data_IF_997825834616
#
_entry.id   IF_997825834616
#
_cell.length_a   1.000
_cell.length_b   1.000
_cell.length_c   1.000
_cell.angle_alpha   90.00
_cell.angle_beta   90.00
_cell.angle_gamma   90.00
#
_symmetry.space_group_name_H-M   'P 1'
#
loop_
_entity.id
_entity.type
_entity.pdbx_description
1 polymer ?
#
# COMPACT_ATOMS: atom_id res chain seq x y z
N UNK A 1 13.29 8.09 -25.29
CA UNK A 1 12.22 8.20 -24.66
C UNK A 1 11.47 6.40 -24.04
N UNK A 2 11.07 6.39 -22.63
CA UNK A 2 11.24 5.57 -22.15
C UNK A 2 9.52 5.09 -22.25
N UNK A 3 9.06 4.01 -22.59
CA UNK A 3 7.80 3.99 -23.11
C UNK A 3 7.00 3.66 -21.38
N UNK A 4 6.03 4.31 -20.93
CA UNK A 4 5.36 3.88 -20.08
C UNK A 4 5.03 2.25 -20.21
N UNK A 5 5.42 1.33 -19.84
CA UNK A 5 4.96 -0.19 -19.80
C UNK A 5 4.73 -0.54 -18.98
N UNK A 6 3.27 -1.11 -18.92
CA UNK A 6 2.71 -1.59 -17.77
C UNK A 6 3.11 -3.12 -17.53
N UNK A 7 4.00 -3.61 -16.48
CA UNK A 7 4.21 -4.32 -15.98
C UNK A 7 3.75 -5.28 -15.12
N UNK A 8 3.85 -6.84 -14.78
CA UNK A 8 3.58 -7.59 -13.72
C UNK A 8 4.52 -7.22 -12.84
N UNK A 9 3.73 -6.57 -11.68
CA UNK A 9 4.28 -6.17 -10.14
C UNK A 9 4.90 -7.88 -9.38
N UNK A 10 6.47 -7.34 -9.17
CA UNK A 10 7.06 -8.75 -8.55
C UNK A 10 7.13 -7.54 -6.96
N UNK A 11 6.12 -8.59 -6.07
CA UNK A 11 6.12 -8.07 -4.66
C UNK A 11 7.96 -7.52 -3.84
N UNK A 12 8.34 -6.27 -3.94
CA UNK A 12 9.75 -5.75 -4.04
C UNK A 12 9.73 -5.34 -1.96
N UNK A 13 8.23 -6.09 -1.32
CA UNK A 13 8.06 -5.67 0.53
C UNK A 13 8.50 -6.87 1.19
N UNK A 14 9.49 -6.65 2.10
CA UNK A 14 9.83 -7.73 3.33
C UNK A 14 8.68 -7.89 4.33
N UNK A 15 8.33 -6.69 4.84
CA UNK A 15 7.53 -6.55 6.19
C UNK A 15 6.15 -5.65 5.77
N UNK A 16 4.97 -5.92 5.52
CA UNK A 16 3.62 -5.17 5.40
C UNK A 16 3.45 -4.29 6.59
N UNK A 17 3.43 -3.04 6.72
CA UNK A 17 2.89 -2.09 7.98
C UNK A 17 1.16 -1.68 6.88
N UNK A 18 0.81 -2.29 6.25
CA UNK A 18 -0.51 -1.25 5.85
C UNK A 18 -1.51 -2.61 5.30
N UNK A 19 -2.11 -3.52 5.25
CA UNK A 19 -2.73 -4.36 4.16
C UNK A 19 -4.38 -4.03 4.15
N UNK A 20 -5.02 -3.34 3.10
CA UNK A 20 -6.13 -2.83 2.77
C UNK A 20 -7.09 -4.12 2.20
N UNK A 21 -7.32 -4.67 3.02
CA UNK A 21 -8.05 -6.13 2.70
C UNK A 21 -9.17 -6.25 1.68
N UNK A 22 -10.21 -5.39 1.99
CA UNK A 22 -11.17 -4.97 1.46
C UNK A 22 -11.37 -4.83 0.06
N UNK A 23 -10.13 -3.83 -0.32
CA UNK A 23 -9.42 -3.49 -1.29
C UNK A 23 -8.99 -4.18 -2.36
N UNK A 24 -8.43 -5.32 -1.42
CA UNK A 24 -7.50 -6.22 -2.15
C UNK A 24 -8.12 -7.56 -2.45
N UNK A 25 -9.29 -7.78 -2.01
CA UNK A 25 -10.44 -8.80 -1.85
C UNK A 25 -11.17 -8.05 -2.93
N UNK A 26 -11.40 -7.28 -3.37
CA UNK A 26 -12.22 -6.34 -4.58
C UNK A 26 -11.77 -6.53 -5.54
N UNK A 27 -9.95 -6.26 -5.73
CA UNK A 27 -9.52 -6.61 -6.95
C UNK A 27 -8.96 -8.29 -6.97
N UNK A 28 -8.61 -8.30 -6.41
CA UNK A 28 -8.72 -10.43 -6.32
C UNK A 28 -9.63 -10.78 -6.98
N UNK A 29 -11.27 -10.20 -6.98
CA UNK A 29 -12.12 -11.19 -7.40
C UNK A 29 -12.61 -10.96 -8.78
N UNK A 30 -12.09 -9.38 -9.09
CA UNK A 30 -11.85 -8.42 -10.49
C UNK A 30 -11.10 -9.44 -11.17
N UNK A 31 -10.30 -10.02 -10.39
CA UNK A 31 -9.19 -10.63 -11.73
C UNK A 31 -9.40 -12.57 -11.41
N UNK A 32 -10.68 -12.43 -11.07
CA UNK A 32 -11.49 -14.01 -11.10
C UNK A 32 -10.49 -15.52 -9.88
N UNK A 33 -10.16 -14.38 -8.79
CA UNK A 33 -9.74 -14.79 -7.47
C UNK A 33 -10.30 -14.44 -6.57
N UNK A 34 -10.91 -14.99 -6.29
CA UNK A 34 -12.18 -14.35 -4.99
C UNK A 34 -11.85 -14.90 -3.53
N UNK A 35 -11.93 -14.55 -2.79
CA UNK A 35 -11.13 -15.26 -1.42
C UNK A 35 -11.90 -15.12 -0.16
N UNK A 36 -12.09 -16.72 -0.54
CA UNK A 36 -13.23 -17.63 0.35
C UNK A 36 -13.15 -17.07 1.94
N UNK A 37 -12.01 -16.91 2.35
CA UNK A 37 -11.28 -16.91 3.48
C UNK A 37 -11.55 -15.65 4.45
N UNK A 38 -11.92 -14.76 3.50
CA UNK A 38 -11.75 -13.23 4.35
C UNK A 38 -13.59 -12.79 4.71
N UNK A 39 -14.10 -13.85 4.47
CA UNK A 39 -15.30 -13.65 4.82
C UNK A 39 -15.50 -13.16 6.46
N UNK A 40 -14.61 -13.64 7.27
CA UNK A 40 -14.24 -13.26 8.81
C UNK A 40 -13.70 -11.79 8.90
N UNK A 41 -13.31 -11.47 7.75
CA UNK A 41 -12.31 -10.15 7.98
C UNK A 41 -13.45 -9.17 8.37
N UNK A 42 -14.60 -9.05 8.07
CA UNK A 42 -15.64 -8.46 8.06
C UNK A 42 -15.94 -7.60 9.44
N UNK A 43 -15.31 -8.49 10.51
CA UNK A 43 -15.60 -8.68 11.77
C UNK A 43 -14.76 -7.79 13.19
N UNK A 44 -13.20 -7.69 11.94
CA UNK A 44 -12.17 -7.31 12.41
C UNK A 44 -12.21 -5.73 12.67
N UNK A 45 -12.05 -5.40 13.58
CA UNK A 45 -11.84 -3.91 14.04
C UNK A 45 -10.65 -2.72 13.61
N UNK A 46 -9.34 -3.81 14.28
CA UNK A 46 -8.36 -3.40 13.13
C UNK A 46 -7.20 -4.72 13.37
N UNK A 47 -6.55 -4.89 12.06
CA UNK A 47 -5.69 -5.62 12.19
C UNK A 47 -4.37 -6.12 13.38
N UNK A 48 -4.11 -4.92 14.23
CA UNK A 48 -3.17 -4.98 14.85
C UNK A 48 -3.90 -6.36 16.03
N UNK A 49 -4.93 -6.11 16.06
CA UNK A 49 -5.79 -6.51 17.18
C UNK A 49 -6.02 -8.24 17.14
N UNK A 50 -5.35 -9.14 15.62
CA UNK A 50 -5.37 -10.28 15.36
C UNK A 50 -4.48 -10.93 16.11
N UNK A 51 -3.69 -10.49 16.65
CA UNK A 51 -2.44 -11.26 17.05
C UNK A 51 -1.78 -12.09 16.05
N UNK A 52 -2.03 -13.36 16.29
CA UNK A 52 -0.99 -14.57 15.55
C UNK A 52 -1.85 -14.78 14.44
N UNK A 53 -2.97 -14.56 14.22
CA UNK A 53 -3.62 -14.52 13.25
C UNK A 53 -3.58 -13.48 12.02
N UNK A 54 -2.75 -12.42 12.48
CA UNK A 54 -2.64 -11.60 11.08
C UNK A 54 -1.40 -11.93 10.92
N UNK A 55 -0.63 -12.91 10.94
CA UNK A 55 0.50 -13.42 9.94
C UNK A 55 -0.37 -14.58 9.09
N UNK A 56 -1.00 -15.43 9.72
CA UNK A 56 -2.32 -15.71 8.54
C UNK A 56 -2.74 -15.26 7.64
N UNK A 57 -2.96 -13.63 7.72
CA UNK A 57 -3.51 -13.06 7.03
C UNK A 57 -2.13 -12.52 5.82
N UNK A 58 -1.52 -12.28 6.51
CA UNK A 58 -0.30 -11.60 5.56
C UNK A 58 0.47 -12.82 5.22
N UNK A 59 0.50 -13.98 4.67
CA UNK A 59 0.71 -15.09 4.21
C UNK A 59 -0.29 -15.46 3.18
N UNK A 60 -1.53 -15.39 3.31
CA UNK A 60 -2.80 -15.83 2.61
C UNK A 60 -2.43 -14.03 1.63
N UNK A 61 -1.84 -13.46 2.14
CA UNK A 61 -1.99 -12.01 1.37
C UNK A 61 -0.47 -12.13 0.25
N UNK A 62 0.55 -12.38 0.91
CA UNK A 62 1.81 -12.38 0.29
C UNK A 62 1.40 -13.99 -1.00
N UNK A 63 0.56 -14.76 -0.87
CA UNK A 63 0.02 -15.83 -1.57
C UNK A 63 -0.62 -15.20 -2.80
N UNK A 64 -2.09 -14.29 -2.62
CA UNK A 64 -2.53 -13.64 -3.48
C UNK A 64 -2.24 -12.90 -4.51
N UNK A 65 -1.13 -11.90 -4.08
CA UNK A 65 -0.31 -11.20 -4.64
C UNK A 65 0.53 -11.99 -5.55
N UNK A 66 1.40 -13.07 -5.29
CA UNK A 66 1.75 -13.71 -6.52
C UNK A 66 1.07 -14.49 -7.40
N UNK A 67 -0.20 -14.65 -6.78
CA UNK A 67 -1.03 -15.55 -8.08
C UNK A 67 -1.37 -14.28 -9.02
N UNK A 68 -1.90 -13.34 -8.24
CA UNK A 68 -2.77 -12.38 -9.32
C UNK A 68 -1.77 -11.79 -10.24
N UNK A 69 -0.57 -11.16 -9.38
CA UNK A 69 0.51 -10.96 -10.24
C UNK A 69 -0.10 -9.48 -11.43
N UNK A 70 -0.55 -8.49 -10.26
CA UNK A 70 -1.46 -7.44 -11.32
C UNK A 70 -0.46 -6.06 -12.02
N UNK A 71 -0.93 -6.36 -12.91
CA UNK A 71 0.20 -5.38 -14.00
C UNK A 71 -0.18 -3.79 -13.82
N UNK A 72 0.79 -3.07 -13.29
CA UNK A 72 1.04 -1.59 -12.51
C UNK A 72 2.05 -1.00 -13.20
N UNK A 73 2.12 0.47 -13.33
CA UNK A 73 2.59 1.34 -13.73
C UNK A 73 3.42 2.19 -12.16
N UNK A 74 4.58 2.35 -12.73
CA UNK A 74 5.40 3.09 -11.44
C UNK A 74 5.46 5.10 -11.13
N UNK A 75 5.15 5.18 -10.23
CA UNK A 75 4.84 6.91 -10.04
C UNK A 75 6.85 7.75 -10.66
N UNK A 76 7.68 6.72 -10.51
CA UNK A 76 9.36 7.14 -11.10
C UNK A 76 9.25 7.52 -12.32
N UNK A 77 8.30 6.83 -13.11
CA UNK A 77 8.48 6.95 -14.75
C UNK A 77 7.28 7.52 -15.63
N UNK A 78 6.10 7.86 -14.56
CA UNK A 78 4.87 8.64 -15.42
C UNK A 78 4.98 9.78 -15.66
N UNK A 79 4.52 10.20 -16.71
CA UNK A 79 3.98 11.49 -17.12
C UNK A 79 2.14 11.31 -16.38
N UNK A 80 2.27 12.19 -15.58
CA UNK A 80 0.94 12.21 -14.22
C UNK A 80 -0.06 12.88 -15.62
N UNK A 81 -0.17 13.61 -16.55
CA UNK A 81 -1.08 13.36 -17.33
C UNK A 81 -1.57 12.07 -18.17
N UNK A 82 -0.94 10.96 -18.05
CA UNK A 82 -1.13 9.63 -18.91
C UNK A 82 -2.10 8.75 -17.49
N UNK A 83 -2.01 9.05 -16.33
CA UNK A 83 -2.20 8.19 -15.15
C UNK A 83 -3.91 8.72 -15.43
N UNK A 84 -4.82 7.43 -15.27
CA UNK A 84 -6.08 7.33 -15.13
C UNK A 84 -6.57 6.80 -13.91
N UNK A 85 -7.86 7.17 -13.55
CA UNK A 85 -8.20 6.12 -12.23
C UNK A 85 -8.44 5.10 -12.61
N UNK A 86 -8.32 4.60 -11.59
CA UNK A 86 -8.47 2.67 -11.27
C UNK A 86 -7.08 2.29 -12.04
N UNK A 87 -6.01 2.88 -11.99
CA UNK A 87 -4.67 2.51 -12.08
C UNK A 87 -4.13 2.21 -11.42
N UNK A 88 -3.62 0.49 -11.08
CA UNK A 88 -2.73 0.06 -10.24
C UNK A 88 -1.19 0.34 -10.53
N UNK A 89 -0.78 1.03 -9.20
CA UNK A 89 0.48 1.93 -9.20
C UNK A 89 1.38 1.24 -8.24
N UNK A 90 2.02 0.77 -8.53
CA UNK A 90 3.78 -0.13 -7.53
C UNK A 90 4.11 1.30 -7.23
N UNK A 91 5.26 1.56 -6.15
CA UNK A 91 5.91 2.52 -5.65
C UNK A 91 6.93 1.71 -4.67
N UNK A 92 7.86 2.60 -4.79
CA UNK A 92 9.78 2.33 -3.85
C UNK A 92 10.25 3.65 -3.98
N UNK A 93 9.64 3.89 -2.79
CA UNK A 93 9.93 5.63 -2.73
C UNK A 93 10.03 6.16 -1.04
N UNK A 94 10.54 7.18 -1.01
CA UNK A 94 10.60 8.22 0.26
C UNK A 94 9.17 8.57 0.13
N UNK A 95 8.18 8.87 1.32
CA UNK A 95 6.72 9.55 1.34
C UNK A 95 7.18 10.27 3.11
N UNK A 96 6.45 11.26 2.65
CA UNK A 96 6.07 12.17 3.90
C UNK A 96 4.95 11.23 4.52
N UNK A 97 4.82 12.28 5.69
CA UNK A 97 3.68 11.67 6.21
C UNK A 97 3.20 12.17 7.37
N UNK A 98 1.63 12.81 7.47
CA UNK A 98 0.10 13.55 7.75
C UNK A 98 -0.45 12.92 8.32
N UNK A 99 -0.85 13.91 10.13
CA UNK A 99 -1.73 13.21 10.97
C UNK A 99 -1.69 12.07 11.44
N UNK A 100 -0.51 11.29 10.62
CA UNK A 100 0.17 9.77 11.20
C UNK A 100 -0.53 9.87 12.68
N UNK A 101 -0.65 10.32 13.84
CA UNK A 101 -0.83 10.02 15.16
C UNK A 101 -2.06 9.39 15.04
N UNK A 102 -3.53 9.98 14.32
CA UNK A 102 -4.52 9.63 14.07
C UNK A 102 -4.55 7.88 13.64
N UNK A 103 -3.42 7.34 12.94
CA UNK A 103 -3.31 5.64 12.46
C UNK A 103 -3.28 5.27 13.99
N UNK A 104 -2.97 5.79 15.51
CA UNK A 104 -2.83 4.98 16.48
C UNK A 104 -4.13 5.34 17.57
N UNK A 105 -4.91 6.73 17.18
CA UNK A 105 -5.95 6.96 18.00
C UNK A 105 -7.56 6.57 17.31
N UNK A 106 -7.29 6.16 16.12
CA UNK A 106 -8.42 5.34 15.08
C UNK A 106 -9.69 6.51 15.19
N UNK A 107 -9.26 7.59 15.42
CA UNK A 107 -10.16 8.56 14.89
C UNK A 107 -9.48 9.79 14.48
N UNK A 108 -10.77 10.30 13.37
CA UNK A 108 -10.20 11.56 12.44
C UNK A 108 -11.50 12.04 12.10
N UNK A 109 -11.28 13.18 11.70
CA UNK A 109 -12.60 14.20 10.85
C UNK A 109 -11.92 14.09 9.23
N UNK A 110 -13.35 13.86 8.65
CA UNK A 110 -13.48 13.82 7.59
C UNK A 110 -12.95 14.92 6.37
N UNK A 111 -11.64 14.73 6.01
CA UNK A 111 -10.30 16.13 5.35
C UNK A 111 -9.37 15.89 6.31
N UNK A 112 -8.94 15.15 7.34
CA UNK A 112 -8.03 15.02 8.34
C UNK A 112 -7.51 13.79 8.48
N UNK A 113 -7.45 12.96 7.60
CA UNK A 113 -7.28 11.24 7.53
C UNK A 113 -5.88 11.45 7.68
N UNK A 114 -5.09 10.37 8.41
CA UNK A 114 -3.40 9.98 7.88
C UNK A 114 -3.29 9.32 6.78
N UNK A 115 -2.59 9.92 6.17
CA UNK A 115 -2.01 9.79 5.21
C UNK A 115 -0.53 10.03 4.82
N UNK A 116 0.14 9.26 3.62
CA UNK A 116 0.88 9.10 3.34
C UNK A 116 1.44 10.49 2.00
N UNK A 117 2.14 11.45 1.41
CA UNK A 117 2.15 12.09 0.60
C UNK A 117 3.44 12.18 0.02
N UNK A 118 4.05 12.24 -1.67
CA UNK A 118 4.96 12.79 -2.10
C UNK A 118 4.95 13.79 -3.63
N UNK A 119 5.40 14.50 -3.78
CA UNK A 119 5.74 15.14 -4.97
C UNK A 119 6.31 14.76 -6.04
N UNK A 120 5.63 14.81 -7.17
CA UNK A 120 6.43 13.86 -8.19
C UNK A 120 5.88 14.65 -9.24
N UNK A 121 7.54 15.66 -9.30
CA UNK A 121 7.41 17.00 -10.25
C UNK A 121 6.69 17.77 -9.83
N UNK A 122 5.22 18.33 -10.68
CA UNK A 122 4.16 19.43 -10.46
C UNK A 122 3.10 18.32 -9.73
N UNK A 123 3.22 17.29 -9.58
CA UNK A 123 2.06 16.53 -8.92
C UNK A 123 2.09 16.29 -7.79
N UNK A 124 1.32 15.92 -7.03
CA UNK A 124 1.20 15.57 -5.35
C UNK A 124 0.42 14.28 -5.35
N UNK A 125 1.02 13.14 -4.99
CA UNK A 125 0.11 11.85 -4.97
C UNK A 125 0.03 11.88 -3.46
N UNK A 126 -1.35 11.91 -2.77
CA UNK A 126 -1.82 11.51 -1.33
C UNK A 126 -2.38 9.99 -1.60
N UNK A 127 -1.85 9.03 -0.21
CA UNK A 127 -2.33 7.87 -0.03
C UNK A 127 -2.85 7.88 1.60
N UNK A 128 -4.47 7.93 1.42
CA UNK A 128 -5.10 7.72 2.31
C UNK A 128 -5.13 6.54 3.23
N UNK A 129 -4.90 6.45 4.59
CA UNK A 129 -4.74 5.15 5.12
C UNK A 129 -5.85 5.08 6.44
N UNK A 130 -6.77 3.89 5.90
CA UNK A 130 -7.62 3.71 7.82
C UNK A 130 -6.80 2.77 8.59
N UNK A 131 -6.68 3.79 9.63
CA UNK A 131 -5.88 2.73 10.86
C UNK A 131 -6.45 1.59 10.98
N UNK A 132 -7.72 1.15 10.80
CA UNK A 132 -8.09 -0.03 10.75
C UNK A 132 -6.82 -1.37 9.93
N UNK A 133 -6.53 -1.08 8.89
CA UNK A 133 -5.27 -1.75 8.10
C UNK A 133 -4.05 -2.04 8.14
N UNK A 134 -3.70 -0.90 9.53
CA UNK A 134 -2.61 -0.77 9.83
C UNK A 134 -1.79 -2.33 10.77
N UNK A 135 -1.05 -3.00 10.52
CA UNK A 135 -0.95 -4.60 11.05
C UNK A 135 -0.27 -4.06 12.17
N UNK A 136 0.52 -3.48 12.75
CA UNK A 136 0.87 -3.38 14.35
C UNK A 136 1.26 -1.98 14.81
N UNK A 137 1.02 -1.63 15.92
CA UNK A 137 1.66 -0.91 16.66
C UNK A 137 2.98 -0.34 16.46
N UNK A 138 4.40 -1.14 16.22
CA UNK A 138 5.12 -0.60 15.65
C UNK A 138 4.94 -0.41 14.16
N UNK A 139 4.68 -0.52 13.07
CA UNK A 139 3.60 -0.32 11.94
C UNK A 139 3.48 0.75 11.79
N UNK A 140 2.41 0.92 12.74
CA UNK A 140 2.00 3.17 13.11
C UNK A 140 2.92 3.98 13.14
N UNK A 141 3.90 3.46 13.79
CA UNK A 141 5.46 3.83 14.49
C UNK A 141 6.05 4.58 13.07
N UNK A 142 6.24 3.55 12.57
CA UNK A 142 6.89 3.69 11.04
C UNK A 142 6.22 4.47 9.99
N UNK A 143 5.06 3.90 9.89
CA UNK A 143 4.14 5.03 9.10
C UNK A 143 4.08 6.32 9.09
N UNK A 144 4.45 6.38 10.71
CA UNK A 144 4.44 7.85 10.77
C UNK A 144 5.97 8.90 10.60
N UNK A 145 6.67 8.37 9.96
CA UNK A 145 7.66 8.74 9.96
C UNK A 145 7.74 9.35 8.28
N UNK A 146 8.61 9.95 8.28
CA UNK A 146 9.41 10.20 6.49
C UNK A 146 10.40 9.24 6.42
N UNK A 147 10.33 8.11 5.66
CA UNK A 147 10.39 6.71 5.39
C UNK A 147 10.21 6.61 4.09
N UNK A 148 11.20 5.62 3.90
CA UNK A 148 11.02 4.81 2.47
C UNK A 148 10.09 3.75 2.85
N UNK A 149 9.58 3.34 1.48
CA UNK A 149 8.24 2.59 1.36
C UNK A 149 7.74 1.78 0.19
N UNK A 150 7.41 0.79 0.06
CA UNK A 150 7.09 0.26 -0.97
C UNK A 150 5.86 -0.41 -1.01
N UNK A 151 5.11 -0.65 -2.09
CA UNK A 151 3.92 -1.51 -2.51
C UNK A 151 2.91 -0.73 -3.43
N UNK A 152 1.83 -1.21 -3.20
CA UNK A 152 1.17 -0.66 -4.05
C UNK A 152 -0.56 -0.20 -4.15
N UNK A 153 -0.62 0.82 -4.76
CA UNK A 153 -1.95 1.69 -4.69
C UNK A 153 -2.87 1.42 -5.78
N UNK A 154 -4.25 2.06 -5.22
CA UNK A 154 -5.03 2.41 -7.22
C UNK A 154 -5.42 3.69 -6.51
N UNK A 155 -5.36 4.29 -8.26
CA UNK A 155 -5.64 5.73 -8.49
C UNK A 155 -7.31 5.91 -8.06
N UNK A 156 -7.71 6.83 -7.59
CA UNK A 156 -9.24 6.66 -7.18
C UNK A 156 -9.84 8.30 -7.53
N UNK A 157 -8.75 9.49 -7.62
CA UNK A 157 -9.18 10.35 -8.23
C UNK A 157 -8.15 11.38 -8.46
N UNK A 158 -8.06 12.20 -9.66
CA UNK A 158 -7.23 13.21 -10.44
C UNK A 158 -8.05 14.07 -10.02
N UNK A 159 -7.30 15.52 -9.55
CA UNK A 159 -7.44 16.44 -9.06
C UNK A 159 -6.36 17.55 -10.33
N UNK A 160 -7.17 17.68 -11.64
CA UNK A 160 -5.95 18.24 -12.23
C UNK A 160 -6.12 19.68 -11.69
N UNK A 161 -6.83 20.94 -11.29
CA UNK A 161 -6.74 21.83 -10.93
C UNK A 161 -5.60 22.05 -9.70
N UNK A 162 -5.63 21.33 -8.98
CA UNK A 162 -4.97 20.62 -7.36
C UNK A 162 -3.37 20.60 -7.90
N UNK A 163 -3.16 19.92 -9.20
CA UNK A 163 -2.59 18.67 -9.71
C UNK A 163 -2.05 17.81 -8.39
N UNK A 164 -2.92 16.99 -7.91
CA UNK A 164 -3.10 16.24 -6.91
C UNK A 164 -3.55 14.61 -7.14
N UNK A 165 -3.14 14.21 -7.09
CA UNK A 165 -3.67 12.59 -7.35
C UNK A 165 -4.22 11.66 -6.08
N UNK A 166 -5.04 11.64 -5.88
CA UNK A 166 -5.91 10.46 -4.54
C UNK A 166 -6.00 9.34 -4.97
N UNK A 167 -4.87 8.08 -4.21
CA UNK A 167 -4.68 6.79 -4.54
C UNK A 167 -5.10 6.11 -2.70
N UNK A 168 -5.60 5.25 -3.05
CA UNK A 168 -5.72 4.06 -1.95
C UNK A 168 -4.42 3.36 -1.87
N UNK A 169 -3.61 3.06 -0.79
CA UNK A 169 -3.04 2.17 -0.36
C UNK A 169 -3.81 0.66 -0.20
N UNK A 170 -3.66 -0.46 -1.52
CA UNK A 170 -3.64 -1.57 -0.98
C UNK A 170 -2.54 -2.56 -0.11
N UNK A 171 -1.41 -1.62 -0.59
CA UNK A 171 -0.54 -2.50 0.30
C UNK A 171 1.03 -1.51 0.35
N UNK A 172 1.01 -1.12 1.99
CA UNK A 172 2.32 -0.79 2.36
C UNK A 172 3.26 -1.10 2.72
N UNK A 173 4.60 -1.75 2.87
CA UNK A 173 5.74 -2.10 3.66
C UNK A 173 7.22 -1.69 3.22
N UNK A 174 8.09 -1.88 4.30
CA UNK A 174 9.52 -1.75 4.04
C UNK A 174 9.80 -2.35 2.56
N UNK A 175 10.57 -1.72 2.14
CA UNK A 175 11.36 -2.13 0.81
C UNK A 175 12.07 -3.77 0.67
N UNK A 176 11.95 -4.83 0.15
CA UNK A 176 12.91 -5.79 0.26
C UNK A 176 14.35 -5.38 0.50
N UNK A 177 15.05 -4.58 -0.11
CA UNK A 177 15.96 -3.95 -0.32
C UNK A 177 16.64 -3.60 1.24
N UNK A 178 15.88 -3.39 2.27
CA UNK A 178 16.05 -3.22 3.59
C UNK A 178 15.98 -4.52 4.52
N UNK A 179 15.61 -5.77 3.80
CA UNK A 179 16.17 -6.69 5.05
C UNK A 179 17.53 -6.89 4.82
N UNK A 180 17.68 -6.50 6.53
CA UNK A 180 18.63 -6.82 7.19
C UNK A 180 18.97 -8.55 7.24
N UNK A 181 18.51 -8.99 6.91
CA UNK A 181 18.52 -10.98 6.95
C UNK A 181 18.74 -11.61 5.29
N UNK A 182 19.15 -10.76 4.05
CA UNK A 182 19.81 -11.13 2.87
C UNK A 182 21.59 -10.90 3.21
N UNK A 183 22.23 -10.06 4.65
CA UNK A 183 23.24 -9.98 5.06
C UNK A 183 23.54 -11.43 5.62
N UNK A 184 22.65 -11.91 5.91
CA UNK A 184 22.46 -13.23 7.35
C UNK A 184 23.14 -14.60 6.19
N UNK A 185 22.55 -14.55 4.84
CA UNK A 185 21.80 -15.80 4.13
C UNK A 185 23.39 -16.24 3.33
N UNK A 186 24.19 -15.31 3.07
CA UNK A 186 25.57 -15.39 2.74
C UNK A 186 26.76 -16.24 4.22
N UNK A 187 26.37 -17.69 4.16
CA UNK A 187 27.15 -18.70 4.99
C UNK A 187 26.84 -19.20 5.81
N UNK A 188 25.52 -20.66 4.66
CA UNK A 188 25.39 -21.70 5.40
C UNK A 188 25.60 -22.93 4.47
#
# INVERSE_FOLDING_TARGET
MSKNSMREWKSNIGQPYYINISQLSMLAARLNYPLDDFNKVGQINKLSDLGIELATIILAFKKLVNTIKPVTQSFTNLKFNEIKQDYLIEFSDRFNSKNSRQLRENTYKLGDEPHLWKKYGDYKVVMNMNPKWVTTDTACSSLSRNAEFAGLCLVKQIDSEQSTIYATPLLIGIPRNLDIFEGLQGNI
#
